data_IF_464861371630
#
_entry.id   IF_464861371630
#
_cell.length_a   1.000
_cell.length_b   1.000
_cell.length_c   1.000
_cell.angle_alpha   90.00
_cell.angle_beta   90.00
_cell.angle_gamma   90.00
#
_symmetry.space_group_name_H-M   'P 1'
#
loop_
_entity.id
_entity.type
_entity.pdbx_description
1 polymer ?
#
# COMPACT_ATOMS: atom_id res chain seq x y z
N UNK A 1 6.22 11.44 11.24
CA UNK A 1 6.78 11.32 10.15
C UNK A 1 7.08 9.86 9.80
N UNK A 2 5.86 9.97 8.33
CA UNK A 2 5.87 8.34 8.35
C UNK A 2 7.45 8.31 7.55
N UNK A 3 7.69 6.95 7.80
CA UNK A 3 9.18 6.41 7.16
C UNK A 3 9.33 6.47 5.67
N UNK A 4 10.60 7.05 5.42
CA UNK A 4 11.02 7.19 4.39
C UNK A 4 11.66 5.66 3.43
N UNK A 5 11.57 4.82 4.04
CA UNK A 5 12.10 3.34 4.22
C UNK A 5 11.16 2.11 4.96
N UNK A 6 11.18 0.97 4.29
CA UNK A 6 10.76 0.00 4.40
C UNK A 6 11.55 -1.20 4.72
N UNK A 7 11.49 -2.17 5.62
CA UNK A 7 12.94 -3.46 5.27
C UNK A 7 11.72 -4.40 5.36
N UNK A 8 12.29 -5.18 4.76
CA UNK A 8 11.42 -7.23 3.75
C UNK A 8 12.30 -7.42 4.90
N UNK A 9 11.54 -8.51 4.94
CA UNK A 9 11.96 -9.82 5.45
C UNK A 9 13.20 -10.97 5.35
N UNK A 10 13.94 -10.44 4.48
CA UNK A 10 15.53 -10.51 3.64
C UNK A 10 16.13 -9.34 4.43
N UNK A 11 15.71 -8.45 5.15
CA UNK A 11 16.76 -7.05 5.55
C UNK A 11 17.05 -6.28 4.14
N UNK A 12 15.94 -6.45 3.20
CA UNK A 12 16.31 -5.04 2.26
C UNK A 12 15.42 -4.11 2.01
N UNK A 13 16.46 -2.79 1.92
CA UNK A 13 15.21 -1.57 2.39
C UNK A 13 14.88 -1.35 0.66
N UNK A 14 13.61 -0.75 0.98
CA UNK A 14 12.89 -0.19 -0.17
C UNK A 14 12.58 1.48 0.34
N UNK A 15 12.55 2.02 -0.68
CA UNK A 15 12.46 3.88 -0.34
C UNK A 15 10.82 4.24 -0.89
N UNK A 16 10.45 5.17 0.01
CA UNK A 16 9.35 5.69 -0.33
C UNK A 16 9.22 6.23 -1.59
N UNK A 17 8.54 5.96 -2.75
CA UNK A 17 8.40 7.04 -4.35
C UNK A 17 8.39 8.24 -3.69
N UNK A 18 9.02 9.16 -3.47
CA UNK A 18 8.89 10.69 -3.05
C UNK A 18 7.90 11.51 -3.74
N UNK A 19 7.19 10.89 -4.54
CA UNK A 19 6.14 11.77 -5.46
C UNK A 19 4.59 11.83 -4.75
N UNK A 20 3.91 11.15 -4.86
CA UNK A 20 2.67 10.38 -4.43
C UNK A 20 2.33 9.37 -4.07
N UNK A 21 1.02 9.50 -3.65
CA UNK A 21 0.60 8.31 -3.19
C UNK A 21 -0.19 7.65 -4.35
N UNK A 22 -0.05 6.76 -5.08
CA UNK A 22 -0.29 5.52 -6.17
C UNK A 22 -2.13 6.18 -6.39
N UNK A 23 -2.66 6.24 -7.51
CA UNK A 23 -3.70 6.36 -7.76
C UNK A 23 -4.49 4.76 -8.23
N UNK A 24 -5.96 4.99 -8.36
CA UNK A 24 -6.54 3.96 -8.47
C UNK A 24 -6.01 3.15 -9.61
N UNK A 25 -5.63 3.51 -10.47
CA UNK A 25 -5.27 2.93 -12.02
C UNK A 25 -3.95 2.24 -12.13
N UNK A 26 -3.36 3.45 -10.79
CA UNK A 26 -1.77 3.07 -10.85
C UNK A 26 -1.60 1.86 -9.66
N UNK A 27 -2.40 1.60 -9.04
CA UNK A 27 -2.58 0.21 -8.33
C UNK A 27 -3.05 -0.80 -9.29
N UNK A 28 -4.30 -0.46 -10.11
CA UNK A 28 -4.46 -1.68 -11.25
C UNK A 28 -3.77 -2.06 -11.65
N UNK A 29 -2.67 -1.04 -12.78
CA UNK A 29 -1.37 -1.67 -13.31
C UNK A 29 -0.63 -2.21 -12.87
N UNK A 30 -0.25 -1.83 -11.60
CA UNK A 30 1.01 -2.99 -10.56
C UNK A 30 0.12 -4.31 -9.86
N UNK A 31 -1.31 -4.70 -10.00
CA UNK A 31 -1.44 -5.57 -9.56
C UNK A 31 -1.85 -6.76 -11.07
N UNK A 32 -1.87 -5.75 -11.83
CA UNK A 32 -1.88 -6.46 -13.52
C UNK A 32 -0.47 -7.36 -13.62
N UNK A 33 0.97 -6.20 -13.18
CA UNK A 33 1.78 -6.41 -13.47
C UNK A 33 2.58 -7.87 -12.54
N UNK A 34 1.99 -8.14 -11.65
CA UNK A 34 1.94 -9.83 -10.52
C UNK A 34 3.29 -8.74 -9.77
N UNK A 35 2.90 -7.57 -9.21
CA UNK A 35 4.20 -6.85 -8.20
C UNK A 35 3.96 -7.80 -7.17
N UNK A 36 5.08 -7.78 -6.33
CA UNK A 36 4.91 -8.09 -4.83
C UNK A 36 3.71 -7.07 -3.86
N UNK A 37 2.85 -7.08 -3.16
CA UNK A 37 2.14 -6.36 -2.05
C UNK A 37 2.43 -6.67 -1.11
N UNK A 38 2.25 -4.96 -0.08
CA UNK A 38 2.69 -5.48 0.76
C UNK A 38 1.67 -4.15 1.60
N UNK A 39 0.84 -5.08 2.89
CA UNK A 39 0.37 -4.48 3.77
C UNK A 39 0.67 -3.86 4.86
N UNK A 40 0.59 -2.76 5.21
CA UNK A 40 1.02 -2.41 6.69
C UNK A 40 0.99 -1.01 7.31
N UNK A 41 1.17 -1.16 8.15
CA UNK A 41 0.61 0.49 9.45
C UNK A 41 -0.22 -0.34 10.53
N UNK A 42 -0.92 0.74 10.78
CA UNK A 42 -1.63 0.87 11.93
C UNK A 42 -1.90 -0.11 13.32
N UNK A 43 -0.49 -0.57 13.98
CA UNK A 43 -0.42 -1.32 14.93
C UNK A 43 -0.45 -3.16 14.72
N UNK A 44 -0.59 -3.11 12.98
CA UNK A 44 -0.65 -4.24 12.53
C UNK A 44 0.76 -4.92 11.87
N UNK A 45 1.26 -6.20 11.86
CA UNK A 45 1.99 -6.91 11.55
C UNK A 45 2.41 -6.79 9.75
N UNK A 46 2.97 -6.40 9.43
CA UNK A 46 3.32 -6.21 7.72
C UNK A 46 2.95 -7.80 6.88
N UNK A 47 2.15 -7.61 6.52
CA UNK A 47 1.67 -8.50 5.77
C UNK A 47 2.75 -8.64 3.73
N UNK A 48 2.64 -10.14 4.31
CA UNK A 48 3.19 -10.19 2.33
C UNK A 48 1.99 -10.79 1.77
N UNK A 49 1.62 -10.21 0.56
CA UNK A 49 0.56 -10.50 -0.09
C UNK A 49 0.72 -10.98 -1.73
N UNK A 50 0.89 -12.27 -2.23
CA UNK A 50 0.43 -12.60 -3.64
C UNK A 50 -0.33 -11.99 -4.23
N UNK A 51 0.25 -12.00 -5.80
CA UNK A 51 -1.14 -11.25 -6.78
C UNK A 51 -2.58 -11.15 -6.82
N UNK A 52 -3.07 -12.60 -6.29
CA UNK A 52 -4.10 -13.32 -6.00
C UNK A 52 -4.93 -12.28 -4.53
N UNK A 53 -3.85 -12.69 -3.48
CA UNK A 53 -4.61 -12.28 -2.20
C UNK A 53 -4.36 -10.47 -2.51
N UNK A 54 -3.57 -9.76 -3.12
CA UNK A 54 -3.45 -8.35 -3.50
C UNK A 54 -4.75 -7.82 -4.43
N UNK A 55 -5.22 -9.04 -5.33
CA UNK A 55 -6.29 -8.07 -6.24
C UNK A 55 -7.43 -8.47 -5.11
N UNK A 56 -7.59 -9.25 -4.49
CA UNK A 56 -8.71 -9.55 -3.40
C UNK A 56 -8.75 -8.27 -2.11
N UNK A 57 -7.95 -8.16 -1.85
CA UNK A 57 -7.57 -7.26 -0.56
C UNK A 57 -8.04 -5.62 -1.32
N UNK A 58 -7.38 -5.63 -2.46
CA UNK A 58 -7.62 -4.02 -3.64
C UNK A 58 -9.12 -3.70 -3.54
N UNK A 59 -9.91 -4.65 -3.85
CA UNK A 59 -11.35 -4.96 -4.25
C UNK A 59 -12.31 -4.39 -2.92
N UNK A 60 -11.67 -5.20 -1.51
CA UNK A 60 -12.14 -4.73 -0.40
C UNK A 60 -11.63 -3.46 0.02
N UNK A 61 -10.81 -2.57 0.31
CA UNK A 61 -10.14 -1.74 0.34
C UNK A 61 -10.08 -0.48 -0.13
N UNK A 62 -10.29 -0.88 -2.00
CA UNK A 62 -10.48 0.64 -2.58
C UNK A 62 -11.49 1.43 -2.53
N UNK A 63 -13.02 1.20 -1.55
CA UNK A 63 -13.47 2.27 -1.53
C UNK A 63 -13.09 2.96 -0.95
N UNK A 64 -11.96 2.63 0.50
CA UNK A 64 -11.90 3.14 2.12
C UNK A 64 -10.13 3.50 1.77
N UNK A 65 -9.77 3.56 0.10
CA UNK A 65 -8.53 4.46 -0.06
C UNK A 65 -8.64 5.92 -0.57
N UNK A 66 -8.08 6.07 0.73
CA UNK A 66 -7.89 7.82 0.04
C UNK A 66 -6.62 8.58 0.57
N UNK A 67 -6.35 9.38 -0.58
CA UNK A 67 -5.29 10.07 -0.10
C UNK A 67 -4.92 10.49 1.49
N UNK A 68 -4.06 10.42 2.32
CA UNK A 68 -3.68 10.97 3.54
C UNK A 68 -3.79 12.29 3.44
N UNK A 69 -4.50 13.43 4.31
CA UNK A 69 -5.26 14.39 3.97
C UNK A 69 -5.92 15.17 3.00
N UNK A 70 -6.62 14.37 2.27
CA UNK A 70 -8.26 14.67 1.85
C UNK A 70 -8.99 14.07 2.75
N UNK A 71 -10.05 15.22 3.48
CA UNK A 71 -11.37 15.61 3.78
C UNK A 71 -12.34 14.43 3.36
N UNK A 72 -12.71 13.67 4.11
CA UNK A 72 -13.60 12.30 4.48
C UNK A 72 -13.86 11.14 3.69
N UNK A 73 -12.34 10.62 4.15
CA UNK A 73 -12.20 9.24 3.77
C UNK A 73 -13.22 8.25 4.74
N UNK A 74 -14.26 7.64 4.50
CA UNK A 74 -14.90 6.64 4.91
C UNK A 74 -14.04 5.00 5.25
N UNK A 75 -14.19 4.90 6.67
CA UNK A 75 -13.53 4.07 7.51
C UNK A 75 -14.34 2.68 6.64
N UNK A 76 -13.50 1.39 7.34
CA UNK A 76 -14.06 0.48 6.67
C UNK A 76 -14.79 0.00 8.10
N UNK A 77 -15.53 -1.22 8.22
CA UNK A 77 -16.39 -1.96 9.13
C UNK A 77 -15.24 -2.06 10.40
N UNK A 78 -13.75 -1.81 10.43
CA UNK A 78 -12.96 -1.55 11.89
C UNK A 78 -12.51 0.06 11.97
N UNK A 79 -13.18 1.00 10.95
CA UNK A 79 -12.91 1.76 11.29
C UNK A 79 -11.79 2.86 10.09
N UNK A 80 -10.82 1.71 9.51
CA UNK A 80 -9.62 1.25 9.33
C UNK A 80 -9.91 2.63 7.51
N UNK A 81 -8.88 3.46 7.20
CA UNK A 81 -8.51 3.91 6.09
C UNK A 81 -7.56 3.63 5.38
N UNK A 82 -7.10 3.49 4.16
CA UNK A 82 -5.65 3.09 3.34
C UNK A 82 -5.59 3.98 2.19
N UNK A 83 -3.83 4.15 2.24
CA UNK A 83 -3.20 4.29 0.91
C UNK A 83 -2.53 3.71 0.26
N UNK A 84 -2.46 3.98 -1.23
CA UNK A 84 -1.32 3.26 -1.95
C UNK A 84 -0.02 3.49 -1.80
N UNK A 85 0.88 3.53 -2.03
CA UNK A 85 2.14 3.79 -1.82
C UNK A 85 3.09 2.95 -3.01
N UNK A 86 3.92 3.30 -3.70
CA UNK A 86 4.77 2.82 -4.11
C UNK A 86 6.69 3.08 -4.22
N UNK A 87 6.77 1.73 -3.67
CA UNK A 87 8.31 1.59 -2.76
C UNK A 87 8.99 1.12 -4.08
N UNK A 88 10.03 1.74 -3.80
CA UNK A 88 11.42 0.98 -5.04
C UNK A 88 12.75 0.59 -4.27
N UNK A 89 13.14 0.19 -5.09
CA UNK A 89 14.34 -0.58 -4.49
C UNK A 89 15.26 -0.87 -5.83
N UNK A 90 16.81 0.02 -6.59
CA UNK A 90 16.71 -0.22 -7.86
C UNK A 90 15.58 0.10 -8.98
N UNK A 91 15.47 -0.84 -10.26
CA UNK A 91 14.68 -1.26 -10.88
C UNK A 91 13.38 -1.85 -10.08
N UNK A 92 13.20 -2.33 -9.00
CA UNK A 92 12.24 -2.61 -8.87
C UNK A 92 11.43 -2.28 -8.08
N UNK A 93 10.24 -2.12 -8.00
CA UNK A 93 9.02 -1.39 -7.58
C UNK A 93 7.85 -2.60 -6.58
N UNK A 94 7.71 -1.91 -5.88
CA UNK A 94 6.81 -2.86 -4.75
C UNK A 94 5.41 -1.56 -4.21
N UNK A 95 4.57 -2.07 -4.34
CA UNK A 95 3.17 -1.85 -3.97
C UNK A 95 2.59 -2.08 -2.56
N UNK A 96 2.46 -0.88 -1.50
CA UNK A 96 2.04 -1.17 -0.45
C UNK A 96 0.69 -0.64 -0.33
N UNK A 97 0.11 -1.17 0.56
CA UNK A 97 -1.23 -0.50 1.32
C UNK A 97 -0.70 -0.23 2.66
N UNK A 98 -0.96 0.92 3.14
CA UNK A 98 -0.81 1.74 4.21
C UNK A 98 -1.92 1.81 4.77
N UNK A 99 -2.11 1.52 6.35
CA UNK A 99 -3.07 1.02 6.94
C UNK A 99 -3.49 2.33 7.99
N UNK A 100 -4.36 2.96 8.54
CA UNK A 100 -4.70 4.37 9.05
C UNK A 100 -5.82 4.06 9.66
N UNK A 101 -6.11 4.81 10.44
CA UNK A 101 -7.18 5.15 11.88
C UNK A 101 -7.88 6.43 11.71
#
# INVERSE_FOLDING_TARGET
MLGDRLWDDEGQVWYRDRGEWADAEEVERHLASACRVVLHGFRRPMQWLTSAEAAARWRQIRPHCAVPGQYGADGDAEGLTYAAVLWRRGDRQLLGFEVFC
#
